data_IF_891667579337
#
_entry.id   IF_891667579337
#
_cell.length_a   1.000
_cell.length_b   1.000
_cell.length_c   1.000
_cell.angle_alpha   90.00
_cell.angle_beta   90.00
_cell.angle_gamma   90.00
#
_symmetry.space_group_name_H-M   'P 1'
#
loop_
_entity.id
_entity.type
_entity.pdbx_description
1 polymer ?
#
# COMPACT_ATOMS: atom_id res chain seq x y z
N UNK A 1 -14.37 -12.53 25.57
CA UNK A 1 -14.48 -11.75 24.97
C UNK A 1 -14.23 -12.67 23.56
N UNK A 2 -15.89 -12.22 22.52
CA UNK A 2 -15.91 -13.48 21.37
C UNK A 2 -14.66 -12.87 20.04
N UNK A 3 -13.85 -13.61 19.80
CA UNK A 3 -13.05 -13.20 18.96
C UNK A 3 -14.02 -13.28 17.61
N UNK A 4 -13.98 -12.17 16.87
CA UNK A 4 -15.19 -12.54 16.00
C UNK A 4 -14.19 -12.71 14.52
N UNK A 5 -13.91 -14.24 14.73
CA UNK A 5 -13.75 -14.54 13.74
C UNK A 5 -14.52 -14.64 11.88
N UNK A 6 -14.90 -13.40 12.25
CA UNK A 6 -15.11 -12.89 10.46
C UNK A 6 -14.30 -13.84 9.49
N UNK A 7 -15.64 -14.45 8.84
CA UNK A 7 -15.20 -15.71 7.84
C UNK A 7 -15.01 -14.94 6.63
N UNK A 8 -13.71 -14.31 6.73
CA UNK A 8 -13.29 -13.40 5.33
C UNK A 8 -13.20 -14.94 4.64
N UNK A 9 -13.57 -15.29 3.28
CA UNK A 9 -13.49 -16.09 2.67
C UNK A 9 -11.88 -15.54 1.81
N UNK A 10 -10.85 -16.39 1.48
CA UNK A 10 -10.04 -16.28 1.40
C UNK A 10 -9.79 -15.49 -0.12
N UNK A 11 -10.74 -15.16 -0.55
CA UNK A 11 -10.74 -14.16 -2.15
C UNK A 11 -11.59 -12.42 -1.29
N UNK A 12 -12.25 -12.29 -0.34
CA UNK A 12 -11.86 -11.22 0.03
C UNK A 12 -11.15 -10.36 0.89
N UNK A 13 -9.80 -10.63 1.01
CA UNK A 13 -8.89 -10.18 1.60
C UNK A 13 -7.86 -10.01 0.44
N UNK A 14 -8.37 -8.54 -0.19
CA UNK A 14 -7.33 -7.92 -0.75
C UNK A 14 -6.02 -7.38 0.24
N UNK A 15 -5.06 -7.82 -0.39
CA UNK A 15 -3.21 -7.64 0.01
C UNK A 15 -3.45 -6.19 0.22
N UNK A 16 -3.04 -5.74 1.85
CA UNK A 16 -2.27 -4.79 2.25
C UNK A 16 -1.58 -3.91 1.08
N UNK A 17 -1.78 -2.23 1.98
CA UNK A 17 -0.49 -1.62 0.57
C UNK A 17 0.69 -2.29 1.36
N UNK A 18 1.20 -2.71 2.66
CA UNK A 18 2.35 -3.51 3.04
C UNK A 18 2.58 -4.24 2.56
N UNK A 19 1.90 -5.30 2.37
CA UNK A 19 1.94 -6.77 1.49
C UNK A 19 2.27 -6.75 0.09
N UNK A 20 1.35 -5.06 -0.14
CA UNK A 20 2.07 -4.88 -2.10
C UNK A 20 3.40 -4.47 -2.50
N UNK A 21 3.40 -3.46 -1.17
CA UNK A 21 4.95 -2.83 -1.73
C UNK A 21 6.27 -3.91 -1.33
N UNK A 22 5.94 -5.12 -0.46
CA UNK A 22 6.88 -6.09 0.11
C UNK A 22 6.97 -7.03 -1.38
N UNK A 23 5.99 -7.11 -2.07
CA UNK A 23 5.65 -8.50 -3.16
C UNK A 23 6.70 -7.90 -4.19
N UNK A 24 7.07 -6.16 -4.36
CA UNK A 24 7.62 -5.90 -5.22
C UNK A 24 8.71 -5.64 -4.72
N UNK A 25 9.23 -5.63 -3.85
CA UNK A 25 10.83 -5.28 -3.02
C UNK A 25 10.57 -3.71 -2.33
N UNK A 26 9.36 -3.10 -2.75
CA UNK A 26 9.50 -1.41 -2.17
C UNK A 26 9.39 -1.86 -0.58
N UNK A 27 10.37 -0.95 -0.22
CA UNK A 27 10.45 -0.82 1.73
C UNK A 27 8.79 0.05 1.53
N UNK A 28 8.30 -0.55 2.19
CA UNK A 28 6.85 0.10 2.79
C UNK A 28 7.31 1.57 3.45
N UNK A 29 8.27 1.73 4.66
CA UNK A 29 8.50 2.65 4.98
C UNK A 29 8.92 3.86 4.18
N UNK A 30 10.04 3.99 3.63
CA UNK A 30 10.50 4.31 2.51
C UNK A 30 8.80 5.10 1.50
N UNK A 31 8.47 4.24 1.26
CA UNK A 31 7.40 4.38 0.27
C UNK A 31 6.40 5.52 1.14
N UNK A 32 5.51 5.28 2.74
CA UNK A 32 5.19 6.28 2.96
C UNK A 32 6.18 7.80 3.54
N UNK A 33 7.39 7.63 3.26
CA UNK A 33 7.55 8.98 3.82
C UNK A 33 8.20 9.37 2.20
N UNK A 34 8.26 8.94 1.27
CA UNK A 34 7.94 9.57 -0.34
C UNK A 34 6.68 10.07 -0.31
N UNK A 35 5.49 8.98 -0.19
CA UNK A 35 3.98 9.62 -0.63
C UNK A 35 3.35 11.33 0.76
N UNK A 36 4.41 11.15 1.91
CA UNK A 36 3.96 11.98 2.70
C UNK A 36 4.84 13.57 2.53
N UNK A 37 6.55 12.99 1.95
CA UNK A 37 7.31 14.25 1.40
C UNK A 37 6.85 14.78 -0.28
N UNK A 38 5.59 14.22 -0.68
CA UNK A 38 4.73 14.18 -2.15
C UNK A 38 6.00 13.99 -3.21
N UNK A 39 7.27 12.62 -2.68
CA UNK A 39 7.83 12.98 -3.98
C UNK A 39 7.64 12.18 -5.37
N UNK A 40 8.04 12.24 -6.41
CA UNK A 40 7.65 12.11 -7.44
C UNK A 40 7.65 10.31 -7.86
N UNK A 41 6.95 10.03 -8.90
CA UNK A 41 7.04 8.01 -9.32
C UNK A 41 8.33 8.19 -9.52
N UNK A 42 8.82 8.69 -10.12
CA UNK A 42 10.16 8.44 -10.92
C UNK A 42 11.33 8.41 -9.81
N UNK A 43 11.19 9.00 -8.85
CA UNK A 43 12.14 9.13 -7.81
C UNK A 43 12.15 8.25 -6.95
N UNK A 44 11.06 8.40 -6.79
CA UNK A 44 11.14 6.75 -5.90
C UNK A 44 11.28 5.49 -6.73
N UNK A 45 10.89 5.36 -7.89
CA UNK A 45 11.00 4.13 -8.65
C UNK A 45 12.44 4.05 -8.76
N UNK A 46 13.32 5.23 -9.61
CA UNK A 46 14.42 4.78 -8.83
C UNK A 46 15.09 4.54 -7.85
N UNK A 47 14.79 5.13 -7.12
CA UNK A 47 15.41 5.03 -5.27
C UNK A 47 15.04 3.52 -5.01
N UNK A 48 14.15 2.74 -5.39
CA UNK A 48 13.27 1.63 -5.11
C UNK A 48 13.60 0.46 -6.26
N UNK A 49 14.76 0.90 -7.20
CA UNK A 49 15.11 -0.07 -8.75
C UNK A 49 13.56 -1.09 -9.51
N UNK A 50 12.35 -0.06 -8.80
CA UNK A 50 11.23 -0.52 -9.54
C UNK A 50 10.78 0.73 -10.69
N UNK A 51 9.58 -0.05 -11.79
CA UNK A 51 8.65 1.08 -12.31
C UNK A 51 8.22 2.25 -11.97
N UNK A 52 8.37 3.11 -12.30
CA UNK A 52 7.43 4.69 -11.84
C UNK A 52 5.88 4.15 -11.85
N UNK A 53 5.50 3.20 -12.81
CA UNK A 53 3.74 2.81 -13.04
C UNK A 53 3.59 2.14 -11.80
N UNK A 54 4.42 1.52 -11.25
CA UNK A 54 4.46 0.46 -10.04
C UNK A 54 4.28 1.20 -8.67
N UNK A 55 5.16 2.43 -8.70
CA UNK A 55 4.57 3.27 -7.34
C UNK A 55 3.37 3.48 -7.70
N UNK A 56 3.14 4.28 -8.82
CA UNK A 56 1.85 5.06 -9.36
C UNK A 56 0.55 4.06 -9.02
N UNK A 57 0.63 3.05 -8.81
CA UNK A 57 -0.37 1.46 -8.30
C UNK A 57 -0.46 1.83 -7.02
N UNK A 58 0.97 1.57 -6.17
CA UNK A 58 1.05 1.95 -4.41
C UNK A 58 0.05 3.14 -4.44
N UNK A 59 0.53 4.01 -4.71
CA UNK A 59 -0.27 5.51 -4.41
C UNK A 59 -1.11 5.09 -4.36
N UNK A 60 -1.70 5.17 -5.69
CA UNK A 60 -3.37 4.74 -6.02
C UNK A 60 -3.67 3.89 -4.96
N UNK A 61 -3.51 2.73 -4.66
CA UNK A 61 -4.07 1.98 -3.62
C UNK A 61 -3.78 2.49 -2.41
N UNK A 62 -2.74 3.10 -1.76
CA UNK A 62 -2.77 4.66 -0.42
C UNK A 62 -3.74 5.30 -0.64
N UNK A 63 -4.31 6.11 -1.44
CA UNK A 63 -5.44 7.57 -1.73
C UNK A 63 -6.61 6.49 -1.38
N UNK A 64 -7.46 5.54 -2.45
CA UNK A 64 -7.92 4.53 -2.43
C UNK A 64 -8.94 3.99 -1.27
N UNK A 65 -7.73 3.13 -0.81
CA UNK A 65 -7.87 2.48 0.65
C UNK A 65 -7.13 2.65 1.54
N UNK A 66 -6.16 3.15 1.61
CA UNK A 66 -5.46 3.49 2.70
C UNK A 66 -4.43 2.80 2.65
N UNK A 67 -3.77 3.09 4.37
CA UNK A 67 -2.60 2.29 4.61
C UNK A 67 -3.05 0.55 4.92
N UNK A 68 -4.17 0.65 5.78
CA UNK A 68 -4.85 -0.60 6.27
C UNK A 68 -6.27 -0.64 5.76
N UNK A 69 -6.99 -0.28 4.51
CA UNK A 69 -8.28 -1.03 3.88
C UNK A 69 -9.03 -0.54 5.57
N UNK A 70 -9.11 0.77 5.84
CA UNK A 70 -9.92 1.69 6.97
C UNK A 70 -10.20 2.81 5.96
N UNK A 71 -10.83 2.80 4.77
CA UNK A 71 -11.55 4.09 4.58
C UNK A 71 -12.97 4.09 5.35
N UNK A 72 -12.78 5.93 6.11
CA UNK A 72 -13.98 5.69 7.26
C UNK A 72 -14.09 5.08 8.27
N UNK A 73 -13.91 5.81 9.61
CA UNK A 73 -14.92 6.32 9.72
C UNK A 73 -15.35 8.00 10.03
N UNK A 74 -16.63 7.78 9.71
CA UNK A 74 -16.81 9.31 9.67
C UNK A 74 -17.41 9.56 11.00
#
# INVERSE_FOLDING_TARGET
>A
MEEYLRSRVPWSTEPSLETKANEVGVNFNALIDGIKNNRSDEEMAEEFGVKPKCIGYLKEHFWTRGIGSIMGQD
#
